data_IF_009241804721
#
_entry.id   IF_009241804721
#
_cell.length_a   1.000
_cell.length_b   1.000
_cell.length_c   1.000
_cell.angle_alpha   90.00
_cell.angle_beta   90.00
_cell.angle_gamma   90.00
#
_symmetry.space_group_name_H-M   'P 1'
#
loop_
_entity.id
_entity.type
_entity.pdbx_description
1 polymer ?
#
# COMPACT_ATOMS: atom_id res chain seq x y z
N UNK A 1 -13.04 20.03 -8.93
CA UNK A 1 -11.72 19.99 -8.42
C UNK A 1 -11.80 19.15 -6.78
N UNK A 2 -11.28 18.69 -6.42
CA UNK A 2 -10.71 17.97 -5.50
C UNK A 2 -10.39 19.18 -4.62
N UNK A 3 -11.68 19.14 -3.35
CA UNK A 3 -11.11 19.31 -2.33
C UNK A 3 -9.70 19.19 -1.28
N UNK A 4 -9.56 20.28 -1.11
CA UNK A 4 -8.03 19.73 0.03
C UNK A 4 -8.32 18.62 1.30
N UNK A 5 -9.49 19.21 2.09
CA UNK A 5 -10.33 17.81 2.60
C UNK A 5 -10.17 16.30 2.40
N UNK A 6 -10.86 16.01 0.88
CA UNK A 6 -10.56 15.13 0.41
C UNK A 6 -9.48 14.45 0.21
N UNK A 7 -8.06 15.39 -0.26
CA UNK A 7 -7.02 14.97 -0.98
C UNK A 7 -6.09 14.46 1.32
N UNK A 8 -6.65 15.23 1.79
CA UNK A 8 -6.21 14.64 2.76
C UNK A 8 -6.66 13.63 4.11
N UNK A 9 -8.36 13.57 3.31
CA UNK A 9 -8.75 12.22 3.69
C UNK A 9 -8.02 11.11 3.16
N UNK A 10 -8.06 10.98 1.76
CA UNK A 10 -7.24 10.09 1.01
C UNK A 10 -5.85 9.31 1.33
N UNK A 11 -5.01 10.73 1.85
CA UNK A 11 -3.81 10.52 1.96
C UNK A 11 -3.74 9.46 3.21
N UNK A 12 -4.82 10.14 4.65
CA UNK A 12 -5.02 9.76 5.87
C UNK A 12 -5.09 8.26 5.39
N UNK A 13 -6.49 7.87 5.20
CA UNK A 13 -6.59 6.60 4.68
C UNK A 13 -5.48 5.52 3.88
N UNK A 14 -4.56 5.85 2.87
CA UNK A 14 -3.24 5.49 2.80
C UNK A 14 -2.73 4.86 3.34
N UNK A 15 -2.34 6.10 4.27
CA UNK A 15 -1.15 5.58 5.57
C UNK A 15 -1.42 5.34 6.49
N UNK A 16 -2.63 4.57 6.86
CA UNK A 16 -3.64 3.80 7.89
C UNK A 16 -2.99 2.64 6.97
N UNK A 17 -3.72 2.10 5.63
CA UNK A 17 -3.54 1.10 4.76
C UNK A 17 -1.93 0.43 4.85
N UNK A 18 -0.82 1.63 4.55
CA UNK A 18 0.50 1.13 4.48
C UNK A 18 0.74 0.54 6.13
N UNK A 19 0.35 1.59 6.97
CA UNK A 19 0.76 1.19 8.55
C UNK A 19 0.28 -0.76 8.87
N UNK A 20 -0.95 -0.88 8.52
CA UNK A 20 -1.53 -2.01 8.85
C UNK A 20 -0.91 -2.95 7.91
N UNK A 21 -0.11 -3.02 6.72
CA UNK A 21 0.47 -3.36 5.96
C UNK A 21 1.49 -3.55 6.22
N UNK A 22 2.09 -2.98 6.66
CA UNK A 22 3.47 -3.36 7.38
C UNK A 22 3.71 -3.76 8.29
N UNK A 23 2.54 -3.87 9.11
CA UNK A 23 2.25 -4.47 10.17
C UNK A 23 2.24 -6.26 10.08
N UNK A 24 1.73 -6.26 9.30
CA UNK A 24 1.47 -8.01 8.75
C UNK A 24 2.76 -8.32 7.59
N UNK A 25 3.30 -7.29 7.21
CA UNK A 25 4.52 -7.86 6.21
C UNK A 25 5.77 -8.61 7.36
N UNK A 26 5.73 -7.36 8.37
CA UNK A 26 6.62 -8.07 9.58
C UNK A 26 6.03 -9.05 10.18
N UNK A 27 5.01 -9.53 10.58
CA UNK A 27 4.32 -10.72 11.05
C UNK A 27 4.41 -12.01 9.99
N UNK A 28 3.97 -11.75 8.46
CA UNK A 28 4.14 -12.93 8.15
C UNK A 28 5.91 -13.16 7.67
N UNK A 29 6.38 -12.22 7.91
CA UNK A 29 8.33 -12.69 7.68
C UNK A 29 8.55 -13.15 8.85
N UNK A 30 7.74 -13.41 10.02
CA UNK A 30 8.61 -13.97 11.41
C UNK A 30 7.80 -15.22 11.41
N UNK A 31 6.60 -15.43 10.95
CA UNK A 31 5.79 -16.79 11.84
C UNK A 31 5.35 -17.37 10.71
N UNK A 32 5.80 -17.08 9.25
CA UNK A 32 5.32 -17.83 7.89
C UNK A 32 3.97 -17.51 7.70
N UNK A 33 2.99 -16.70 8.43
CA UNK A 33 1.28 -16.34 7.87
C UNK A 33 1.23 -15.56 6.85
N UNK A 34 2.22 -15.51 6.03
CA UNK A 34 1.59 -14.42 4.85
C UNK A 34 0.90 -14.81 4.03
N UNK A 35 -0.02 -15.98 3.88
CA UNK A 35 -1.04 -16.38 3.78
C UNK A 35 -2.67 -16.61 4.37
N UNK A 36 -2.48 -15.40 6.31
CA UNK A 36 -3.35 -15.68 6.86
C UNK A 36 -4.42 -14.33 5.98
N UNK A 37 -5.53 -14.22 6.88
CA UNK A 37 -6.73 -13.32 6.23
C UNK A 37 -6.29 -11.93 6.36
N UNK A 38 -5.35 -11.70 7.37
CA UNK A 38 -5.14 -10.49 8.13
C UNK A 38 -3.93 -9.91 6.90
N UNK A 39 -3.06 -10.66 6.49
CA UNK A 39 -2.41 -10.63 5.30
C UNK A 39 -3.33 -10.45 4.11
N UNK A 40 -3.80 -11.05 3.60
CA UNK A 40 -5.09 -10.79 2.37
C UNK A 40 -5.95 -9.13 2.49
N UNK A 41 -6.30 -9.15 4.04
CA UNK A 41 -7.13 -8.25 4.30
C UNK A 41 -5.98 -6.87 3.90
N UNK A 42 -4.98 -6.92 4.24
CA UNK A 42 -3.70 -5.66 3.99
C UNK A 42 -3.44 -5.62 2.45
N UNK A 43 -3.44 -6.34 2.03
CA UNK A 43 -3.50 -6.27 0.45
C UNK A 43 -4.71 -5.65 -0.12
N UNK A 44 -5.66 -6.05 0.13
CA UNK A 44 -6.99 -5.34 -0.52
C UNK A 44 -6.75 -4.08 -0.12
N UNK A 45 -6.61 -3.52 1.36
CA UNK A 45 -6.91 -2.25 1.95
C UNK A 45 -5.90 -1.29 1.00
N UNK A 46 -4.44 -2.06 0.81
CA UNK A 46 -3.61 -1.22 -0.20
C UNK A 46 -3.90 -0.88 -1.45
N UNK A 47 -4.61 -1.69 -1.98
CA UNK A 47 -5.12 -1.97 -3.27
C UNK A 47 -6.47 -0.88 -3.75
N UNK A 48 -7.08 -0.79 -2.67
CA UNK A 48 -8.27 0.27 -2.43
C UNK A 48 -8.05 1.57 -2.53
N UNK A 49 -7.05 1.99 -1.45
CA UNK A 49 -5.64 3.20 -1.37
C UNK A 49 -5.70 3.61 -2.44
N UNK A 50 -4.61 2.45 -3.60
CA UNK A 50 -4.37 3.21 -4.59
C UNK A 50 -5.22 3.58 -5.76
N UNK A 51 -6.74 2.83 -5.87
CA UNK A 51 -7.48 2.89 -6.61
C UNK A 51 -8.53 4.24 -6.08
N UNK A 52 -8.32 4.78 -4.91
CA UNK A 52 -9.39 5.53 -4.22
C UNK A 52 -8.31 6.91 -4.97
N UNK A 53 -7.14 6.77 -4.96
CA UNK A 53 -6.07 7.96 -5.25
C UNK A 53 -5.86 7.82 -6.54
N UNK A 54 -6.49 7.16 -7.25
CA UNK A 54 -6.16 6.83 -8.91
C UNK A 54 -7.61 8.09 -9.22
N UNK A 55 -9.11 7.70 -8.58
CA UNK A 55 -9.93 7.99 -8.73
C UNK A 55 -9.93 9.80 -7.98
N UNK A 56 -9.28 9.70 -7.13
CA UNK A 56 -9.47 11.34 -6.98
C UNK A 56 -8.30 12.66 -7.59
N UNK A 57 -7.30 11.95 -8.02
CA UNK A 57 -5.96 12.16 -9.12
C UNK A 57 -6.90 13.08 -10.85
N UNK A 58 -7.73 12.21 -10.84
CA UNK A 58 -8.76 13.15 -11.87
C UNK A 58 -9.33 14.20 -11.82
N UNK A 59 -10.01 14.86 -10.74
CA UNK A 59 -10.36 15.95 -10.25
C UNK A 59 -9.48 16.95 -9.22
N UNK A 60 -8.44 16.38 -9.26
CA UNK A 60 -7.01 17.38 -8.28
C UNK A 60 -6.20 17.91 -9.49
N UNK A 61 -5.89 19.33 -8.52
CA UNK A 61 -4.85 20.46 -9.57
C UNK A 61 -3.54 19.42 -9.40
N UNK A 62 -2.51 20.62 -10.23
CA UNK A 62 -1.36 20.05 -10.39
C UNK A 62 -0.33 19.60 -9.16
N UNK A 63 -0.77 20.47 -7.69
CA UNK A 63 -0.03 20.33 -6.33
C UNK A 63 -0.58 19.08 -6.06
N UNK A 64 -2.01 18.86 -6.07
CA UNK A 64 -2.71 17.73 -5.18
C UNK A 64 -1.90 16.67 -5.87
N UNK A 65 -2.24 16.10 -7.41
CA UNK A 65 -1.80 15.05 -8.11
C UNK A 65 -0.72 15.02 -8.21
N UNK A 66 0.06 15.41 -7.77
CA UNK A 66 2.10 14.99 -7.57
C UNK A 66 1.81 14.81 -6.08
N UNK A 67 1.55 15.14 -5.26
CA UNK A 67 1.20 14.45 -3.89
C UNK A 67 0.62 12.96 -3.98
N UNK A 68 -0.89 13.08 -4.45
CA UNK A 68 -1.48 11.59 -4.82
C UNK A 68 -0.06 10.76 -5.48
N UNK A 69 0.40 11.18 -6.46
CA UNK A 69 1.09 10.18 -7.46
C UNK A 69 2.26 9.53 -6.54
N UNK A 70 2.61 10.67 -5.26
CA UNK A 70 3.71 10.03 -4.55
C UNK A 70 2.98 9.11 -3.64
N UNK A 71 2.43 9.19 -3.19
CA UNK A 71 1.68 8.44 -1.94
C UNK A 71 1.48 6.90 -2.93
N UNK A 72 0.86 6.88 -4.23
CA UNK A 72 0.79 6.00 -5.23
C UNK A 72 1.72 4.84 -5.40
N UNK A 73 3.07 5.66 -5.71
CA UNK A 73 3.91 5.17 -6.06
C UNK A 73 4.55 4.26 -4.95
N UNK A 74 4.49 5.00 -3.37
CA UNK A 74 4.64 4.48 -2.16
C UNK A 74 3.69 2.81 -1.77
N UNK A 75 2.69 2.99 -2.49
CA UNK A 75 1.84 2.02 -2.19
C UNK A 75 2.18 0.97 -3.11
N UNK A 76 2.18 1.15 -4.15
CA UNK A 76 2.50 0.50 -5.54
C UNK A 76 3.95 -0.81 -5.34
N UNK A 77 4.85 -0.09 -4.40
CA UNK A 77 6.23 -0.35 -4.04
C UNK A 77 5.69 -1.77 -2.80
N UNK A 78 4.70 -1.07 -2.09
CA UNK A 78 4.59 -1.92 -0.96
C UNK A 78 3.76 -3.04 -1.31
N UNK A 79 3.01 -2.71 -1.93
CA UNK A 79 2.28 -4.41 -3.03
C UNK A 79 2.98 -5.04 -3.17
N UNK A 80 4.34 -4.60 -4.13
CA UNK A 80 4.76 -5.29 -4.73
C UNK A 80 5.55 -6.40 -3.69
N UNK A 81 5.93 -5.76 -2.65
CA UNK A 81 6.93 -6.42 -1.79
C UNK A 81 6.41 -7.80 -0.89
N UNK A 82 4.47 -6.94 -0.68
CA UNK A 82 3.90 -8.15 -0.01
C UNK A 82 3.52 -9.38 -1.06
N UNK A 83 3.72 -8.85 -2.51
CA UNK A 83 2.80 -10.07 -3.40
C UNK A 83 4.40 -11.30 -3.52
N UNK A 84 5.49 -10.17 -3.29
CA UNK A 84 6.68 -11.35 -3.48
C UNK A 84 6.86 -11.99 -2.43
N UNK A 85 6.65 -11.75 -1.32
CA UNK A 85 6.74 -12.07 0.22
C UNK A 85 5.80 -13.44 0.08
N UNK A 86 4.20 -13.46 -0.51
CA UNK A 86 3.33 -14.50 -0.20
C UNK A 86 3.39 -15.35 -1.40
N UNK A 87 4.26 -14.83 -2.49
CA UNK A 87 4.69 -16.03 -3.75
C UNK A 87 5.94 -16.39 -3.64
N UNK A 88 6.99 -15.79 -3.43
CA UNK A 88 8.31 -16.07 -3.01
C UNK A 88 8.80 -15.49 -2.53
N UNK A 89 8.75 -16.28 -0.92
CA UNK A 89 8.96 -15.63 0.09
C UNK A 89 10.70 -15.52 0.21
N UNK A 90 11.74 -16.30 -0.60
CA UNK A 90 12.75 -16.48 -0.50
C UNK A 90 13.47 -15.39 -1.28
N UNK A 91 12.60 -14.69 -2.81
CA UNK A 91 13.07 -13.57 -3.13
C UNK A 91 12.97 -12.19 -2.30
N UNK A 92 12.66 -12.34 -1.55
CA UNK A 92 12.47 -11.07 -0.24
C UNK A 92 13.35 -10.77 0.34
N UNK A 93 13.94 -12.57 0.93
CA UNK A 93 14.86 -12.08 1.88
C UNK A 93 16.05 -12.74 1.30
N UNK A 94 16.84 -11.62 0.75
CA UNK A 94 17.95 -12.51 0.09
C UNK A 94 18.65 -13.41 1.08
N UNK A 95 18.67 -14.23 0.37
CA UNK A 95 19.30 -15.50 1.24
C UNK A 95 21.25 -15.39 1.12
N UNK A 96 21.86 -14.96 1.84
CA UNK A 96 22.93 -15.01 1.97
C UNK A 96 22.84 -16.58 2.58
N UNK A 97 22.75 -17.62 1.90
CA UNK A 97 23.67 -18.90 1.81
C UNK A 97 24.34 -19.21 0.50
#
# INVERSE_FOLDING_TARGET
MATRQSVDECLQKCEDALRYAQQQYKSGTKQEHYHDQEYTDAMQMVEDAVNDIRHLANSANSQQREQLHRMRLQLQQFQNEMILLDHDPDSVGGKLH
#
